data_IF_319551119074
#
_entry.id   IF_319551119074
#
_cell.length_a   1.000
_cell.length_b   1.000
_cell.length_c   1.000
_cell.angle_alpha   90.00
_cell.angle_beta   90.00
_cell.angle_gamma   90.00
#
_symmetry.space_group_name_H-M   'P 1'
#
loop_
_entity.id
_entity.type
_entity.pdbx_description
1 polymer ?
#
# COMPACT_ATOMS: atom_id res chain seq x y z
N UNK A 1 14.90 2.11 -14.45
CA UNK A 1 13.97 1.63 -13.61
C UNK A 1 12.69 1.21 -14.32
N UNK A 2 12.13 -0.21 -13.48
CA UNK A 2 10.94 -0.47 -13.77
C UNK A 2 10.09 0.58 -13.52
N UNK A 3 9.32 0.90 -13.87
CA UNK A 3 7.56 1.57 -13.49
C UNK A 3 6.78 0.53 -13.11
N UNK A 4 6.88 0.82 -11.59
CA UNK A 4 5.53 0.23 -10.68
C UNK A 4 4.17 0.59 -11.40
N UNK A 5 3.54 -0.16 -11.28
CA UNK A 5 2.20 -0.33 -11.26
C UNK A 5 1.45 -0.87 -10.28
N UNK A 6 1.53 0.13 -8.72
CA UNK A 6 0.76 0.25 -7.75
C UNK A 6 -0.84 -0.45 -8.00
N UNK A 7 -1.81 0.11 -8.70
CA UNK A 7 -2.88 -0.52 -9.20
C UNK A 7 -2.91 -2.06 -9.31
N UNK A 8 -2.08 -2.03 -10.26
CA UNK A 8 -2.28 -3.51 -10.63
C UNK A 8 -1.89 -5.03 -9.60
N UNK A 9 -0.01 -3.97 -8.56
CA UNK A 9 -0.24 -4.84 -7.99
C UNK A 9 -1.44 -5.24 -6.54
N UNK A 10 -1.77 -3.78 -6.90
CA UNK A 10 -2.62 -4.25 -5.19
C UNK A 10 -3.92 -5.14 -6.16
N UNK A 11 -4.37 -5.19 -6.84
CA UNK A 11 -5.48 -5.92 -7.96
C UNK A 11 -5.20 -7.63 -7.46
N UNK A 12 -3.70 -7.62 -7.81
CA UNK A 12 -3.10 -8.74 -7.39
C UNK A 12 -3.32 -9.37 -6.13
N UNK A 13 -2.56 -8.15 -5.21
CA UNK A 13 -2.69 -8.44 -3.65
C UNK A 13 -3.97 -8.99 -3.45
N UNK A 14 -4.80 -7.98 -3.59
CA UNK A 14 -6.38 -8.93 -3.36
C UNK A 14 -7.10 -9.79 -3.55
N UNK A 15 -6.73 -9.95 -5.03
CA UNK A 15 -7.03 -11.49 -5.08
C UNK A 15 -6.69 -12.92 -4.37
N UNK A 16 -5.74 -12.38 -3.61
CA UNK A 16 -4.56 -13.75 -2.46
C UNK A 16 -4.87 -13.62 -1.30
N UNK A 17 -5.71 -12.08 -0.75
CA UNK A 17 -5.49 -11.64 0.61
C UNK A 17 -7.04 -10.93 0.38
N UNK A 18 -7.93 -11.66 -0.37
CA UNK A 18 -9.62 -11.07 0.05
C UNK A 18 -10.26 -10.61 1.22
N UNK A 19 -9.69 -10.34 1.91
CA UNK A 19 -9.99 -10.33 3.75
C UNK A 19 -9.56 -8.70 3.83
N UNK A 20 -8.46 -8.01 3.02
CA UNK A 20 -8.14 -6.99 3.14
C UNK A 20 -9.23 -5.85 2.77
N UNK A 21 -9.49 -4.57 3.85
CA UNK A 21 -10.45 -3.60 2.67
C UNK A 21 -10.12 -2.97 1.69
N UNK A 22 -10.63 -2.98 0.89
CA UNK A 22 -10.00 -1.80 -0.39
C UNK A 22 -9.34 -0.35 0.11
N UNK A 23 -10.11 0.26 0.72
CA UNK A 23 -9.93 1.55 1.51
C UNK A 23 -10.11 2.65 -0.19
N UNK A 24 -10.94 2.20 -0.77
CA UNK A 24 -11.35 3.11 -2.08
C UNK A 24 -12.23 4.02 -2.15
N UNK A 25 -12.97 4.33 -0.83
CA UNK A 25 -14.33 5.70 -0.71
C UNK A 25 -13.96 6.91 -1.27
N UNK A 26 -12.32 6.98 -1.16
CA UNK A 26 -11.88 8.68 -1.53
C UNK A 26 -12.35 8.64 -2.78
N UNK A 27 -12.71 10.41 -3.03
CA UNK A 27 -12.86 10.91 -4.01
C UNK A 27 -11.74 11.29 -4.68
N UNK A 28 -12.10 11.00 -6.25
CA UNK A 28 -10.66 11.98 -7.07
C UNK A 28 -10.95 13.35 -7.21
N UNK A 29 -10.02 13.73 -7.16
CA UNK A 29 -10.04 15.76 -7.39
C UNK A 29 -10.07 15.75 -9.16
N UNK A 30 -9.93 14.74 -9.78
CA UNK A 30 -9.82 14.86 -11.28
C UNK A 30 -11.40 14.43 -12.22
N UNK A 31 -11.88 13.50 -11.35
CA UNK A 31 -13.56 12.90 -11.95
C UNK A 31 -14.58 13.20 -11.10
N UNK A 32 -14.24 14.04 -9.96
CA UNK A 32 -15.03 14.08 -8.85
C UNK A 32 -15.73 12.63 -8.54
N UNK A 33 -15.19 11.09 -8.46
CA UNK A 33 -15.89 10.63 -8.48
C UNK A 33 -14.86 8.82 -7.16
N UNK A 34 -15.27 8.20 -6.60
CA UNK A 34 -14.62 6.96 -6.21
C UNK A 34 -13.49 6.72 -7.03
N UNK A 35 -12.08 6.67 -6.16
CA UNK A 35 -11.38 6.30 -6.68
C UNK A 35 -11.20 4.79 -6.90
N UNK A 36 -11.71 4.05 -7.57
CA UNK A 36 -11.44 2.74 -7.51
C UNK A 36 -10.31 2.22 -7.25
N UNK A 37 -9.30 2.33 -8.35
CA UNK A 37 -7.78 2.13 -8.29
C UNK A 37 -6.82 2.33 -7.47
N UNK A 38 -7.34 3.81 -6.25
CA UNK A 38 -6.82 3.98 -5.40
C UNK A 38 -7.16 3.50 -4.37
N UNK A 39 -6.57 1.90 -4.39
CA UNK A 39 -6.94 1.78 -2.90
C UNK A 39 -5.63 1.73 -2.04
N UNK A 40 -6.30 0.79 -0.54
CA UNK A 40 -5.45 0.64 0.69
C UNK A 40 -3.82 -0.16 0.15
N UNK A 41 -3.66 -0.71 -0.63
CA UNK A 41 -2.66 -1.56 -0.65
C UNK A 41 -1.91 -0.87 -1.83
N UNK A 42 -2.49 0.10 -2.84
CA UNK A 42 -2.40 0.92 -3.99
C UNK A 42 -1.20 1.81 -3.22
N UNK A 43 -2.03 2.28 -2.02
CA UNK A 43 -0.91 3.91 -1.53
C UNK A 43 0.00 3.16 0.04
N UNK A 44 -0.12 1.83 0.17
CA UNK A 44 0.74 1.50 0.70
C UNK A 44 2.21 0.84 -0.28
N UNK A 45 1.82 0.47 -1.85
CA UNK A 45 3.00 0.29 -2.54
C UNK A 45 3.58 1.82 -2.70
N UNK A 46 2.91 2.76 -3.06
CA UNK A 46 3.13 3.49 -3.47
C UNK A 46 4.10 4.50 -2.57
N UNK A 47 3.90 4.66 -1.16
CA UNK A 47 4.45 5.22 -0.39
C UNK A 47 5.75 4.29 0.08
N UNK A 48 5.90 3.00 -0.12
CA UNK A 48 7.06 2.45 0.15
C UNK A 48 7.97 2.89 -1.10
N UNK A 49 7.31 2.89 -2.26
CA UNK A 49 8.54 3.09 -3.09
C UNK A 49 9.02 4.11 -4.02
N UNK A 50 8.06 5.44 -3.54
CA UNK A 50 7.88 6.63 -3.89
C UNK A 50 8.21 7.42 -2.88
N UNK A 51 7.60 7.21 -1.62
CA UNK A 51 7.74 8.55 -0.55
C UNK A 51 8.85 7.64 0.36
N UNK A 52 9.22 6.21 0.37
CA UNK A 52 10.78 5.89 1.37
C UNK A 52 12.09 5.33 0.67
N UNK A 53 11.40 5.48 -1.09
CA UNK A 53 12.28 4.74 -1.72
C UNK A 53 12.81 3.54 -1.03
N UNK A 54 11.95 2.61 -0.75
CA UNK A 54 12.60 1.49 0.16
C UNK A 54 12.97 0.48 -1.27
N UNK A 55 13.70 -0.69 -0.94
CA UNK A 55 13.95 -1.86 -1.95
C UNK A 55 12.38 -3.12 -2.29
N UNK A 56 12.11 -3.28 -3.18
CA UNK A 56 11.27 -4.00 -2.87
C UNK A 56 11.17 -5.03 -3.35
N UNK A 57 12.98 -5.60 -3.07
CA UNK A 57 13.21 -6.71 -3.40
C UNK A 57 14.15 -7.19 -1.91
N UNK A 58 13.44 -6.51 -1.06
CA UNK A 58 13.85 -7.00 0.13
C UNK A 58 12.53 -6.66 1.32
N UNK A 59 12.31 -8.56 1.68
CA UNK A 59 11.32 -8.33 2.52
C UNK A 59 10.92 -7.55 3.61
N UNK A 60 12.55 -7.28 4.46
CA UNK A 60 12.62 -6.48 5.68
C UNK A 60 11.94 -5.14 4.99
N UNK A 61 12.50 -4.56 4.15
CA UNK A 61 12.40 -2.72 3.83
C UNK A 61 10.55 -2.77 3.60
N UNK A 62 9.66 -3.79 3.24
CA UNK A 62 8.30 -3.95 2.99
C UNK A 62 7.89 -4.39 4.89
N UNK A 63 8.45 -4.86 5.49
CA UNK A 63 8.16 -4.75 7.15
C UNK A 63 8.69 -3.88 7.88
N UNK A 64 9.47 -2.86 7.58
CA UNK A 64 9.75 -1.54 7.93
C UNK A 64 8.16 -1.02 7.40
N UNK A 65 7.77 -0.83 6.37
CA UNK A 65 7.00 -0.05 5.79
C UNK A 65 5.68 -0.50 6.63
N UNK A 66 5.47 -1.73 7.01
CA UNK A 66 4.38 -2.22 7.77
C UNK A 66 4.52 -1.03 9.28
N UNK A 67 5.93 -1.18 9.60
CA UNK A 67 6.26 -0.89 11.12
C UNK A 67 5.63 0.86 11.33
N UNK A 68 6.13 1.86 10.33
CA UNK A 68 5.22 2.81 9.76
C UNK A 68 4.27 3.38 10.38
N UNK A 69 3.23 2.30 9.36
CA UNK A 69 2.23 2.18 9.92
C UNK A 69 1.54 1.59 10.85
N UNK A 70 2.12 1.17 11.76
CA UNK A 70 1.85 0.70 13.29
C UNK A 70 2.74 1.68 14.46
N UNK A 71 3.21 2.91 13.78
CA UNK A 71 3.96 3.46 14.82
C UNK A 71 4.83 3.32 15.26
N UNK A 72 5.94 2.64 14.72
CA UNK A 72 6.86 1.50 15.79
C UNK A 72 8.14 1.80 15.11
N UNK A 73 8.11 2.46 13.90
CA UNK A 73 9.61 2.63 12.90
C UNK A 73 9.61 4.13 13.04
N UNK A 74 9.21 4.52 11.81
CA UNK A 74 9.29 6.00 11.45
C UNK A 74 7.25 6.59 11.53
N UNK A 75 7.50 7.88 11.96
CA UNK A 75 6.45 8.74 11.46
C UNK A 75 5.71 8.78 10.22
N UNK A 76 4.04 8.86 9.66
CA UNK A 76 4.08 9.04 8.65
C UNK A 76 3.23 10.42 8.75
N UNK A 77 4.34 11.00 7.89
CA UNK A 77 3.86 12.36 7.63
C UNK A 77 2.58 12.99 7.08
N UNK A 78 1.68 13.70 7.19
CA UNK A 78 0.50 13.81 6.34
C UNK A 78 0.82 14.67 5.03
N UNK A 79 1.80 15.74 5.35
CA UNK A 79 2.25 16.58 4.15
C UNK A 79 2.89 15.19 2.77
N UNK A 80 3.60 14.38 3.14
CA UNK A 80 4.76 13.60 2.44
C UNK A 80 3.64 12.28 2.04
N UNK A 81 2.13 12.18 2.10
CA UNK A 81 1.42 10.95 2.31
C UNK A 81 1.05 11.13 0.90
N UNK A 82 1.62 9.42 0.22
CA UNK A 82 0.13 9.69 -1.24
C UNK A 82 -1.16 9.35 -1.34
N UNK A 83 -1.35 10.97 -1.41
CA UNK A 83 -2.94 11.25 -1.26
C UNK A 83 -3.08 10.82 -3.09
N UNK A 84 -2.24 11.32 -4.50
CA UNK A 84 -2.77 11.31 -5.56
C UNK A 84 -3.55 11.53 -5.83
N UNK A 85 -3.86 12.94 -5.64
CA UNK A 85 -4.81 13.64 -6.30
C UNK A 85 -6.74 13.26 -5.54
N UNK A 86 -6.21 12.56 -4.36
CA UNK A 86 -7.97 12.55 -3.99
C UNK A 86 -7.89 14.24 -3.45
N UNK A 87 -9.44 14.03 -2.68
CA UNK A 87 -9.75 15.48 -2.18
C UNK A 87 -9.15 15.35 -0.77
N UNK A 88 -9.47 14.30 -0.09
CA UNK A 88 -8.76 14.22 1.33
C UNK A 88 -7.45 13.58 1.09
N UNK A 89 -6.77 13.90 2.28
CA UNK A 89 -5.45 13.06 2.26
C UNK A 89 -5.69 11.51 3.08
N UNK A 90 -5.64 10.49 2.80
CA UNK A 90 -6.31 9.04 3.24
C UNK A 90 -5.44 8.12 4.21
N UNK A 91 -4.10 9.06 5.13
CA UNK A 91 -3.67 9.11 5.85
C UNK A 91 -3.81 8.33 7.38
N UNK A 92 -4.91 8.82 7.78
CA UNK A 92 -5.61 8.38 8.95
C UNK A 92 -6.06 7.01 9.01
N UNK A 93 -6.98 7.19 8.04
CA UNK A 93 -7.86 5.94 7.58
C UNK A 93 -7.06 4.80 7.53
N UNK A 94 -5.93 4.75 6.33
CA UNK A 94 -4.66 3.66 6.14
C UNK A 94 -4.49 3.31 7.53
N UNK A 95 -3.85 4.12 8.54
CA UNK A 95 -3.41 3.92 9.27
C UNK A 95 -4.36 2.98 10.49
N UNK A 96 -4.91 3.52 10.54
CA UNK A 96 -6.36 2.70 11.01
C UNK A 96 -6.72 1.74 10.54
N UNK A 97 -6.46 1.12 9.46
CA UNK A 97 -7.13 -0.19 8.55
C UNK A 97 -5.94 -0.84 8.96
N UNK A 98 -4.36 -0.74 9.10
CA UNK A 98 -3.32 -1.02 9.08
C UNK A 98 -3.51 -1.92 10.56
N UNK A 99 -3.38 -0.86 11.07
CA UNK A 99 -3.63 -0.99 12.78
C UNK A 99 -4.61 -2.19 13.08
N UNK A 100 -5.74 -2.28 12.40
CA UNK A 100 -6.69 -3.29 12.41
C UNK A 100 -6.32 -4.42 12.09
N UNK A 101 -5.41 -4.72 11.10
CA UNK A 101 -4.92 -5.79 10.68
C UNK A 101 -4.83 -6.87 11.95
N UNK A 102 -4.98 -8.08 11.64
CA UNK A 102 -4.10 -9.45 12.61
C UNK A 102 -3.09 -9.45 12.09
N UNK A 103 -2.10 -10.22 13.11
CA UNK A 103 -0.68 -10.64 12.97
C UNK A 103 -0.58 -11.40 11.52
N UNK A 104 -1.25 -12.41 11.63
CA UNK A 104 -1.47 -13.21 10.35
C UNK A 104 -1.67 -12.61 9.19
N UNK A 105 -2.59 -11.74 8.93
CA UNK A 105 -3.16 -10.73 7.84
C UNK A 105 -1.81 -9.72 7.16
N UNK A 106 -1.30 -9.00 8.58
CA UNK A 106 0.45 -7.98 8.03
C UNK A 106 1.31 -9.17 7.64
N UNK A 107 1.64 -10.17 8.11
CA UNK A 107 2.66 -10.82 7.74
C UNK A 107 2.23 -11.43 6.34
N UNK A 108 0.82 -11.86 6.26
CA UNK A 108 0.73 -12.08 4.48
C UNK A 108 0.80 -11.17 3.36
N UNK A 109 0.12 -9.68 4.16
CA UNK A 109 0.31 -8.35 3.12
C UNK A 109 2.09 -8.98 2.86
N UNK A 110 2.96 -8.26 3.92
CA UNK A 110 4.19 -8.43 3.70
C UNK A 110 4.76 -9.71 2.83
N UNK A 111 4.78 -10.82 3.09
CA UNK A 111 4.81 -11.62 2.12
C UNK A 111 4.70 -11.97 0.61
N UNK A 112 3.26 -11.36 0.59
CA UNK A 112 2.88 -11.33 -0.66
C UNK A 112 3.21 -9.93 -1.29
N UNK A 113 3.29 -9.03 -0.89
CA UNK A 113 3.97 -7.47 -1.59
C UNK A 113 5.22 -7.93 -1.84
N UNK A 114 6.28 -8.58 -1.16
CA UNK A 114 7.60 -9.22 -1.46
C UNK A 114 7.81 -10.04 -2.77
N UNK A 115 6.82 -10.52 -2.88
CA UNK A 115 6.83 -11.86 -3.80
C UNK A 115 6.00 -11.58 -5.62
N UNK A 116 5.13 -10.27 -5.08
CA UNK A 116 5.07 -9.64 -6.36
C UNK A 116 6.34 -8.65 -6.92
N UNK A 117 7.24 -8.41 -6.39
CA UNK A 117 8.60 -7.80 -6.67
C UNK A 117 9.57 -8.88 -7.31
N UNK A 118 9.78 -10.15 -6.35
CA UNK A 118 10.69 -10.92 -7.14
C UNK A 118 10.27 -12.25 -7.57
N UNK A 119 8.77 -12.57 -7.76
CA UNK A 119 8.89 -13.80 -7.99
C UNK A 119 9.20 -13.94 -9.64
N UNK A 120 9.96 -14.80 -10.25
CA UNK A 120 9.78 -14.98 -11.68
C UNK A 120 8.55 -14.75 -12.46
N UNK A 121 8.73 -14.01 -13.39
CA UNK A 121 7.55 -13.76 -14.49
C UNK A 121 7.74 -15.26 -14.87
N UNK A 122 6.95 -16.26 -14.56
CA UNK A 122 5.94 -17.59 -15.03
C UNK A 122 6.34 -17.46 -16.83
N UNK A 123 7.48 -17.26 -18.12
CA UNK A 123 7.30 -17.75 -19.07
C UNK A 123 6.09 -18.23 -19.73
#
# INVERSE_FOLDING_TARGET
MRRVNPAAIAAQIYTQIPELSLENQYISNETGSPAADNTLVSRFVRYHVYTKERLTNLRFEWKLTLADYLGAFESISVEDYPDYGLRQNPVEGDITAVRGLSRELRDRLVNRLYEAFTAPVSS
#
